data_IF_591196919259
#
_entry.id   IF_591196919259
#
_cell.length_a   1.000
_cell.length_b   1.000
_cell.length_c   1.000
_cell.angle_alpha   90.00
_cell.angle_beta   90.00
_cell.angle_gamma   90.00
#
_symmetry.space_group_name_H-M   'P 1'
#
loop_
_entity.id
_entity.type
_entity.pdbx_description
1 polymer ?
#
# COMPACT_ATOMS: atom_id res chain seq x y z
N UNK A 1 -11.90 1.35 -16.80
CA UNK A 1 -11.05 2.62 -15.83
C UNK A 1 -9.81 1.93 -16.08
N UNK A 2 -8.95 2.80 -16.90
CA UNK A 2 -7.77 2.83 -16.65
C UNK A 2 -6.97 3.22 -15.08
N UNK A 3 -6.26 2.14 -14.60
CA UNK A 3 -5.66 2.22 -13.25
C UNK A 3 -4.85 3.51 -13.28
N UNK A 4 -5.39 4.69 -12.62
CA UNK A 4 -4.74 5.82 -12.70
C UNK A 4 -2.68 5.38 -11.69
N UNK A 5 -2.55 4.53 -10.98
CA UNK A 5 -1.84 3.73 -10.67
C UNK A 5 -0.30 3.33 -11.72
N UNK A 6 -1.25 3.44 -12.99
CA UNK A 6 -0.36 2.63 -14.41
C UNK A 6 -0.08 4.20 -15.02
N UNK A 7 -0.87 5.03 -14.78
CA UNK A 7 -0.57 6.22 -15.54
C UNK A 7 0.73 6.72 -15.06
N UNK A 8 0.59 6.48 -13.66
CA UNK A 8 1.83 6.98 -13.10
C UNK A 8 3.09 6.48 -13.30
N UNK A 9 3.21 5.16 -12.93
CA UNK A 9 3.90 4.28 -13.71
C UNK A 9 4.51 4.46 -15.32
N UNK A 10 3.46 5.07 -16.08
CA UNK A 10 3.99 5.16 -17.66
C UNK A 10 4.48 6.75 -17.57
N UNK A 11 4.54 7.53 -16.66
CA UNK A 11 4.82 8.67 -17.20
C UNK A 11 6.51 8.71 -15.94
N UNK A 12 6.62 7.93 -14.83
CA UNK A 12 7.59 7.62 -14.51
C UNK A 12 8.71 7.00 -15.12
N UNK A 13 8.43 6.26 -15.83
CA UNK A 13 9.35 4.83 -15.96
C UNK A 13 9.15 4.48 -17.89
N UNK A 14 8.38 5.18 -18.38
CA UNK A 14 8.81 5.25 -20.16
C UNK A 14 7.57 3.65 -20.46
N UNK A 15 7.22 3.11 -19.38
CA UNK A 15 6.99 1.79 -19.84
C UNK A 15 5.56 1.62 -19.95
N UNK A 16 4.97 1.56 -21.27
CA UNK A 16 3.67 1.02 -21.01
C UNK A 16 2.94 -0.11 -20.21
N UNK A 17 2.29 0.27 -19.34
CA UNK A 17 1.77 -0.90 -18.13
C UNK A 17 0.83 -1.77 -18.88
N UNK A 18 1.02 -2.74 -18.71
CA UNK A 18 0.20 -4.20 -18.88
C UNK A 18 -1.14 -4.26 -18.96
N UNK A 19 -1.95 -3.41 -17.98
CA UNK A 19 -3.27 -2.97 -17.99
C UNK A 19 -3.39 -2.62 -19.48
N UNK A 20 -2.89 -1.93 -20.07
CA UNK A 20 -2.88 -1.00 -21.86
C UNK A 20 -2.72 -2.03 -23.05
N UNK A 21 -1.96 -2.84 -22.56
CA UNK A 21 -1.65 -4.49 -23.21
C UNK A 21 -2.72 -4.99 -23.70
N UNK A 22 -3.09 -6.13 -25.08
CA UNK A 22 -3.71 -6.98 -24.68
C UNK A 22 -3.83 -8.23 -23.40
N UNK A 23 -2.68 -8.29 -22.90
CA UNK A 23 -2.61 -8.95 -22.04
C UNK A 23 -3.42 -8.73 -20.41
N UNK A 24 -3.90 -7.33 -20.43
CA UNK A 24 -4.67 -6.87 -19.48
C UNK A 24 -3.67 -6.34 -17.91
N UNK A 25 -4.97 -6.16 -17.28
CA UNK A 25 -3.92 -5.39 -15.85
C UNK A 25 -3.78 -6.94 -15.18
N UNK A 26 -2.77 -7.12 -14.78
CA UNK A 26 -1.74 -8.32 -14.33
C UNK A 26 -2.18 -8.09 -12.62
N UNK A 27 -2.77 -6.94 -12.15
CA UNK A 27 -3.18 -6.48 -10.42
C UNK A 27 -4.38 -7.06 -10.67
N UNK A 28 -5.00 -8.31 -9.99
CA UNK A 28 -6.08 -8.89 -9.83
C UNK A 28 -6.75 -7.10 -8.56
N UNK A 29 -8.22 -7.34 -9.51
CA UNK A 29 -9.01 -6.33 -8.63
C UNK A 29 -9.10 -6.95 -7.11
N UNK A 30 -9.20 -6.15 -5.48
CA UNK A 30 -9.26 -6.38 -4.80
C UNK A 30 -10.79 -7.30 -4.42
N UNK A 31 -10.67 -8.23 -3.66
CA UNK A 31 -12.17 -8.55 -3.63
C UNK A 31 -12.83 -7.68 -2.81
N UNK A 32 -14.01 -7.89 -2.28
CA UNK A 32 -15.53 -7.17 -1.14
C UNK A 32 -14.63 -7.26 0.00
N UNK A 33 -13.90 -8.19 0.86
CA UNK A 33 -13.59 -7.80 1.53
C UNK A 33 -12.05 -7.40 2.17
N UNK A 34 -11.72 -7.41 1.25
CA UNK A 34 -9.87 -6.51 1.39
C UNK A 34 -10.34 -5.18 0.95
N UNK A 35 -10.90 -4.56 -0.22
CA UNK A 35 -11.47 -3.21 -0.35
C UNK A 35 -12.05 -2.77 1.15
N UNK A 36 -12.65 -3.84 2.12
CA UNK A 36 -13.59 -3.39 2.71
C UNK A 36 -12.51 -3.07 3.66
N UNK A 37 -11.26 -3.95 4.17
CA UNK A 37 -10.80 -3.78 5.01
C UNK A 37 -9.34 -2.40 5.24
N UNK A 38 -9.09 -1.93 3.60
CA UNK A 38 -8.87 -0.61 3.75
C UNK A 38 -9.15 0.21 3.58
N UNK A 39 -10.56 0.13 3.65
CA UNK A 39 -11.49 1.45 3.94
C UNK A 39 -11.61 1.73 5.45
N UNK A 40 -11.33 0.61 6.40
CA UNK A 40 -11.71 0.79 7.65
C UNK A 40 -9.92 1.21 8.26
N UNK A 41 -9.28 0.80 7.74
CA UNK A 41 -7.89 1.10 7.85
C UNK A 41 -7.34 2.62 6.99
N UNK A 42 -8.31 3.04 5.97
CA UNK A 42 -8.24 4.47 6.03
C UNK A 42 -8.68 5.48 7.09
N UNK A 43 -9.74 5.32 7.22
CA UNK A 43 -10.55 5.93 8.17
C UNK A 43 -9.95 5.72 9.70
N UNK A 44 -9.00 4.54 10.07
CA UNK A 44 -8.67 4.40 11.38
C UNK A 44 -6.89 5.10 11.30
N UNK A 45 -6.82 5.98 10.21
CA UNK A 45 -5.51 6.58 10.06
C UNK A 45 -6.19 8.06 10.00
N UNK A 46 -7.18 8.13 9.00
CA UNK A 46 -7.66 9.43 9.01
C UNK A 46 -8.39 10.58 10.30
N UNK A 47 -9.07 9.61 11.29
CA UNK A 47 -9.63 10.13 12.26
C UNK A 47 -8.97 9.55 13.73
N UNK A 48 -7.88 9.13 13.70
CA UNK A 48 -7.33 8.23 14.79
C UNK A 48 -7.30 9.64 16.13
N UNK A 49 -7.07 10.94 15.75
CA UNK A 49 -6.76 11.96 16.55
C UNK A 49 -8.40 12.46 16.96
N UNK A 50 -9.11 12.27 16.52
CA UNK A 50 -10.87 12.75 16.48
C UNK A 50 -11.65 11.67 17.03
N UNK A 51 -11.26 9.91 16.56
CA UNK A 51 -12.41 9.02 17.31
C UNK A 51 -11.45 8.31 18.02
N UNK A 52 -11.72 7.64 19.05
CA UNK A 52 -10.88 5.88 19.22
C UNK A 52 -11.72 5.29 18.25
N UNK A 53 -10.61 4.44 17.94
CA UNK A 53 -10.48 3.38 16.55
C UNK A 53 -12.07 2.36 17.71
N UNK A 54 -11.98 2.21 18.69
CA UNK A 54 -13.24 1.01 18.86
C UNK A 54 -14.39 1.33 18.48
N UNK A 55 -14.92 3.20 18.33
CA UNK A 55 -15.70 3.48 17.67
C UNK A 55 -15.90 3.45 16.20
N UNK A 56 -14.97 3.73 15.35
CA UNK A 56 -14.63 3.75 13.79
C UNK A 56 -15.07 2.23 13.86
N UNK A 57 -14.53 0.82 14.30
CA UNK A 57 -14.53 -0.85 14.27
C UNK A 57 -16.12 -0.51 14.66
N UNK A 58 -16.89 -0.26 15.15
CA UNK A 58 -17.82 -0.25 15.58
C UNK A 58 -19.10 0.53 14.07
N UNK A 59 -18.98 1.41 14.09
CA UNK A 59 -19.27 1.91 12.81
C UNK A 59 -19.44 1.48 11.17
N UNK A 60 -18.77 0.68 11.58
CA UNK A 60 -18.15 -0.18 10.41
C UNK A 60 -18.44 -1.63 10.39
N UNK A 61 -19.51 -2.30 11.70
CA UNK A 61 -19.68 -3.48 11.50
C UNK A 61 -18.48 -3.97 11.58
N UNK A 62 -16.96 -4.20 11.93
CA UNK A 62 -15.85 -4.82 11.91
C UNK A 62 -15.70 -6.04 12.63
N UNK A 63 -16.02 -6.90 12.09
CA UNK A 63 -15.58 -8.50 12.82
C UNK A 63 -14.52 -9.29 13.29
N UNK A 64 -14.17 -9.68 14.14
CA UNK A 64 -12.72 -10.26 14.78
C UNK A 64 -12.00 -10.46 13.40
N UNK A 65 -12.70 -10.92 12.01
CA UNK A 65 -11.82 -11.24 10.94
C UNK A 65 -11.41 -10.45 10.45
N UNK A 66 -11.91 -9.44 10.36
CA UNK A 66 -11.56 -8.13 9.83
C UNK A 66 -10.20 -7.30 10.48
N UNK A 67 -10.24 -7.13 11.68
CA UNK A 67 -9.40 -7.09 12.89
C UNK A 67 -8.02 -7.98 12.86
N UNK A 68 -8.12 -8.96 12.43
CA UNK A 68 -6.90 -10.23 12.06
C UNK A 68 -6.57 -10.06 11.09
N UNK A 69 -7.22 -9.78 10.19
CA UNK A 69 -6.96 -9.35 8.65
C UNK A 69 -6.09 -7.90 8.33
N UNK A 70 -6.50 -6.89 9.30
CA UNK A 70 -6.04 -5.60 9.15
C UNK A 70 -4.33 -5.57 9.97
N UNK A 71 -4.41 -6.61 11.08
CA UNK A 71 -3.17 -6.63 11.63
C UNK A 71 -2.28 -7.42 10.40
N UNK A 72 -2.79 -8.57 9.53
CA UNK A 72 -1.46 -9.06 8.79
C UNK A 72 -1.03 -8.02 7.97
N UNK A 73 -2.19 -6.76 7.29
CA UNK A 73 -1.86 -5.86 6.53
C UNK A 73 -0.68 -4.70 6.70
N UNK A 74 -1.05 -4.32 8.12
CA UNK A 74 -0.19 -3.54 8.85
C UNK A 74 1.26 -3.91 8.64
N UNK A 75 1.11 -5.72 9.26
CA UNK A 75 2.58 -6.09 9.12
C UNK A 75 3.50 -6.07 7.85
N UNK A 76 2.75 -6.80 6.84
CA UNK A 76 3.32 -6.56 5.81
C UNK A 76 3.63 -5.13 4.62
N UNK A 77 2.74 -4.18 5.57
CA UNK A 77 3.61 -2.64 5.27
C UNK A 77 4.50 -2.38 5.50
N UNK A 78 4.49 -2.62 6.92
CA UNK A 78 5.96 -2.77 7.94
C UNK A 78 7.42 -3.23 7.12
N UNK A 79 7.05 -4.41 7.23
CA UNK A 79 8.08 -5.28 6.23
C UNK A 79 8.55 -4.62 5.27
N UNK A 80 7.95 -4.14 3.65
CA UNK A 80 8.05 -3.51 3.06
C UNK A 80 8.82 -2.31 2.71
N UNK A 81 8.37 -1.32 4.21
CA UNK A 81 8.82 0.24 4.73
C UNK A 81 10.43 -0.65 5.31
N UNK A 82 10.65 -1.61 5.77
CA UNK A 82 11.95 -2.23 6.45
C UNK A 82 12.84 -2.10 5.28
N UNK A 83 12.75 -3.19 4.27
CA UNK A 83 13.06 -3.56 2.82
C UNK A 83 13.45 -2.40 2.12
N UNK A 84 12.98 -1.34 2.13
CA UNK A 84 13.18 -0.15 1.31
C UNK A 84 14.20 0.44 1.48
N UNK A 85 14.54 0.58 3.23
CA UNK A 85 15.20 1.61 4.25
C UNK A 85 16.96 0.73 4.33
N UNK A 86 16.91 -0.27 3.84
CA UNK A 86 18.76 -1.08 4.22
C UNK A 86 19.46 -0.98 2.63
N UNK A 87 18.57 0.01 1.44
CA UNK A 87 19.24 0.70 0.18
C UNK A 87 20.09 1.97 0.15
N UNK A 88 20.13 2.23 1.15
CA UNK A 88 20.57 3.91 1.19
C UNK A 88 21.96 4.14 1.91
N UNK A 89 22.29 3.24 2.24
CA UNK A 89 24.14 3.53 3.21
C UNK A 89 24.82 2.65 2.25
N UNK A 90 25.53 3.20 1.27
CA UNK A 90 26.55 2.43 0.70
C UNK A 90 26.76 3.27 -0.64
N UNK A 91 27.64 4.28 -0.94
CA UNK A 91 28.39 5.22 -1.39
C UNK A 91 29.08 6.51 -1.36
N UNK A 92 29.38 6.85 0.31
CA UNK A 92 29.97 8.27 0.65
C UNK A 92 31.63 7.60 0.06
N UNK A 93 32.08 8.36 -0.89
CA UNK A 93 32.98 7.87 -1.73
C UNK A 93 34.33 8.53 -1.40
N UNK A 94 35.42 7.34 -1.77
CA UNK A 94 36.99 7.07 -1.88
C UNK A 94 36.85 8.05 -3.19
N UNK A 95 37.40 9.38 -2.60
CA UNK A 95 38.42 10.36 -3.74
C UNK A 95 39.91 9.18 -3.11
N UNK A 96 40.81 9.04 -4.05
CA UNK A 96 41.61 8.64 -4.24
C UNK A 96 42.36 9.78 -5.06
N UNK A 97 43.59 10.50 -4.02
CA UNK A 97 44.28 11.25 -4.48
C UNK A 97 45.81 10.79 -5.11
N UNK A 98 45.93 10.79 -6.41
CA UNK A 98 47.06 10.11 -6.15
C UNK A 98 47.83 11.44 -7.48
#
# INVERSE_FOLDING_TARGET
MSCEACAEAEEIDGAVPDCRTEKGCLIPPLDEQGQRILEIRDRLITLHDIVDAGTILRLYDATKEDVEMMAIVEKELKMLREDNSEGKDGNAGKRVDE
#
